data_IF_571238950615
#
_entry.id   IF_571238950615
#
_cell.length_a   1.000
_cell.length_b   1.000
_cell.length_c   1.000
_cell.angle_alpha   90.00
_cell.angle_beta   90.00
_cell.angle_gamma   90.00
#
_symmetry.space_group_name_H-M   'P 1'
#
loop_
_entity.id
_entity.type
_entity.pdbx_description
1 polymer ?
#
# COMPACT_ATOMS: atom_id res chain seq x y z
N UNK A 1 1.45 -7.31 2.36
CA UNK A 1 1.97 -7.74 0.76
C UNK A 1 2.77 -6.47 0.77
N UNK A 2 3.76 -6.61 0.84
CA UNK A 2 5.28 -5.91 0.27
C UNK A 2 5.34 -5.15 -0.72
N UNK A 3 5.38 -3.99 -1.03
CA UNK A 3 6.13 -3.45 -2.80
C UNK A 3 7.34 -2.92 -2.32
N UNK A 4 7.82 -3.83 -3.80
CA UNK A 4 9.31 -3.51 -3.85
C UNK A 4 9.45 -2.89 -5.01
N UNK A 5 10.70 -1.95 -5.20
CA UNK A 5 10.60 -1.33 -6.39
C UNK A 5 10.90 -2.62 -8.00
N UNK A 6 11.02 -3.88 -7.89
CA UNK A 6 11.66 -4.94 -8.64
C UNK A 6 10.27 -5.55 -8.72
N UNK A 7 9.49 -5.44 -8.18
CA UNK A 7 8.13 -6.98 -8.20
C UNK A 7 7.39 -5.82 -9.40
N UNK A 8 7.10 -7.21 -10.33
CA UNK A 8 6.01 -6.87 -11.36
C UNK A 8 4.52 -6.40 -10.91
N UNK A 9 3.82 -5.21 -11.16
CA UNK A 9 2.42 -4.68 -10.95
C UNK A 9 1.49 -5.77 -11.26
N UNK A 10 1.41 -6.00 -12.34
CA UNK A 10 0.63 -7.37 -12.59
C UNK A 10 0.25 -8.47 -11.82
N UNK A 11 1.73 -9.04 -11.25
CA UNK A 11 1.79 -10.05 -10.26
C UNK A 11 0.92 -9.55 -8.81
N UNK A 12 1.16 -8.37 -8.15
CA UNK A 12 0.38 -7.27 -7.14
C UNK A 12 -1.27 -7.45 -7.52
N UNK A 13 -1.43 -7.50 -8.47
CA UNK A 13 -2.89 -7.07 -8.90
C UNK A 13 -3.56 -8.52 -8.74
N UNK A 14 -3.04 -9.23 -9.39
CA UNK A 14 -4.04 -10.55 -9.96
C UNK A 14 -3.89 -11.46 -8.46
N UNK A 15 -2.33 -11.42 -7.81
CA UNK A 15 -2.24 -11.90 -6.55
C UNK A 15 -4.23 -11.40 -5.37
N UNK A 16 -3.83 -9.70 -5.93
CA UNK A 16 -4.90 -8.82 -4.69
C UNK A 16 -6.78 -9.65 -5.04
N UNK A 17 -6.41 -9.59 -6.71
CA UNK A 17 -8.16 -10.16 -7.00
C UNK A 17 -8.23 -11.14 -6.42
N UNK A 18 -7.57 -12.27 -6.97
CA UNK A 18 -7.15 -13.88 -6.25
C UNK A 18 -8.09 -13.46 -4.55
N UNK A 19 -7.13 -12.77 -3.93
CA UNK A 19 -7.26 -12.82 -2.54
C UNK A 19 -8.78 -12.35 -2.14
N UNK A 20 -9.03 -11.24 -2.51
CA UNK A 20 -10.71 -10.92 -2.15
C UNK A 20 -11.69 -11.49 -3.25
N UNK A 21 -11.95 -12.55 -3.98
CA UNK A 21 -12.89 -13.68 -4.37
C UNK A 21 -12.40 -14.78 -3.49
N UNK A 22 -11.03 -15.01 -2.93
CA UNK A 22 -10.93 -16.54 -2.02
C UNK A 22 -11.37 -15.82 -0.38
N UNK A 23 -10.69 -14.82 0.01
CA UNK A 23 -11.40 -14.73 1.11
C UNK A 23 -12.46 -13.14 1.37
N UNK A 24 -13.39 -13.11 1.54
CA UNK A 24 -14.24 -12.02 0.46
C UNK A 24 -14.44 -10.91 1.96
N UNK A 25 -13.99 -11.84 3.66
CA UNK A 25 -13.65 -11.14 4.94
C UNK A 25 -12.69 -10.90 5.45
N UNK A 26 -11.62 -10.94 4.83
CA UNK A 26 -10.27 -10.58 4.84
C UNK A 26 -10.45 -9.24 4.00
N UNK A 27 -9.13 -8.44 5.25
CA UNK A 27 -8.47 -7.23 4.47
C UNK A 27 -7.05 -7.66 4.15
N UNK A 28 -6.62 -6.94 2.64
CA UNK A 28 -5.59 -6.94 2.20
C UNK A 28 -4.59 -5.44 2.69
N UNK A 29 -3.51 -5.72 2.99
CA UNK A 29 -2.72 -4.37 3.83
C UNK A 29 -1.37 -4.48 2.64
N UNK A 30 -0.98 -3.75 1.58
CA UNK A 30 0.02 -3.22 1.16
C UNK A 30 0.83 -2.42 1.75
N UNK A 31 1.96 -2.43 1.89
CA UNK A 31 2.92 -1.31 2.27
C UNK A 31 4.25 -1.66 1.90
N UNK A 32 4.86 -0.23 2.08
CA UNK A 32 6.49 0.31 1.78
C UNK A 32 7.15 -0.23 2.89
N UNK A 33 7.18 -1.13 4.19
CA UNK A 33 8.37 -1.47 4.91
C UNK A 33 9.71 -2.26 4.19
N UNK A 34 10.59 -2.17 4.98
CA UNK A 34 12.02 -3.02 4.07
C UNK A 34 12.12 -4.03 4.34
N UNK A 35 12.74 -5.24 3.62
CA UNK A 35 12.29 -6.32 3.60
C UNK A 35 13.03 -6.45 5.15
N UNK A 36 12.49 -7.37 6.13
CA UNK A 36 13.27 -7.90 7.38
C UNK A 36 14.43 -8.46 6.59
N UNK A 37 15.51 -8.17 7.24
CA UNK A 37 17.26 -8.16 7.39
C UNK A 37 16.86 -10.02 7.47
N UNK A 38 16.75 -10.99 6.63
CA UNK A 38 17.64 -12.41 6.90
C UNK A 38 19.03 -11.59 7.21
N UNK A 39 19.12 -12.45 8.51
CA UNK A 39 20.38 -11.97 9.08
C UNK A 39 21.89 -13.27 8.08
N UNK A 40 21.53 -13.41 7.67
CA UNK A 40 22.75 -14.58 6.51
C UNK A 40 22.82 -14.91 5.38
N UNK A 41 22.19 -13.63 4.70
CA UNK A 41 22.85 -12.59 3.16
C UNK A 41 23.57 -11.16 3.54
N UNK A 42 24.44 -11.05 3.69
CA UNK A 42 25.09 -9.87 3.28
C UNK A 42 25.03 -9.42 1.41
N UNK A 43 24.17 -8.73 0.81
CA UNK A 43 24.06 -8.12 -0.39
C UNK A 43 25.17 -7.29 -0.06
N UNK A 44 26.06 -7.73 -0.81
CA UNK A 44 27.52 -6.65 -1.45
C UNK A 44 26.55 -5.00 -1.36
N UNK A 45 27.53 -3.76 -1.28
CA UNK A 45 26.83 -2.46 -1.47
C UNK A 45 27.23 -2.17 -3.03
N UNK A 46 26.28 -2.05 -3.48
CA UNK A 46 27.14 -1.26 -4.96
C UNK A 46 27.34 -0.05 -4.80
N UNK A 47 28.09 0.21 -5.58
CA UNK A 47 28.99 1.52 -5.37
C UNK A 47 28.47 2.84 -5.53
N UNK A 48 28.26 3.90 -4.80
CA UNK A 48 27.70 5.40 -4.20
C UNK A 48 27.63 6.09 -5.38
N UNK A 49 26.62 6.49 -5.86
CA UNK A 49 25.97 7.68 -6.57
C UNK A 49 25.10 8.39 -6.37
N UNK A 50 24.84 9.92 -5.64
CA UNK A 50 23.99 10.93 -5.15
C UNK A 50 23.22 10.14 -3.62
N UNK A 51 22.50 11.23 -2.87
CA UNK A 51 21.57 10.54 -1.92
C UNK A 51 20.47 10.54 -2.32
N UNK A 52 20.47 8.96 -2.73
CA UNK A 52 19.06 8.35 -2.85
C UNK A 52 18.21 8.25 -1.96
N UNK A 53 16.48 8.90 -1.91
CA UNK A 53 15.93 8.40 -0.79
C UNK A 53 15.65 6.99 -0.74
N UNK A 54 15.37 6.76 0.65
CA UNK A 54 15.59 5.50 1.15
C UNK A 54 14.33 4.71 0.48
N UNK A 55 14.39 3.24 0.13
CA UNK A 55 13.88 2.50 -0.81
C UNK A 55 12.30 2.42 -0.57
N UNK A 56 12.17 2.51 0.94
CA UNK A 56 10.58 2.62 1.02
C UNK A 56 9.91 3.67 1.01
N UNK A 57 10.61 5.30 1.13
CA UNK A 57 9.94 6.09 0.55
C UNK A 57 10.01 6.10 -1.05
N UNK A 58 10.96 5.84 -1.72
CA UNK A 58 10.66 5.90 -3.42
C UNK A 58 9.96 4.64 -3.89
N UNK A 59 9.31 3.53 -3.12
CA UNK A 59 7.98 2.75 -3.69
C UNK A 59 6.99 3.59 -3.26
N UNK A 60 6.67 3.97 -2.31
CA UNK A 60 5.08 5.12 -2.35
C UNK A 60 4.37 5.65 -3.21
N UNK A 61 4.85 5.75 -4.52
CA UNK A 61 4.33 6.13 -5.55
C UNK A 61 3.91 4.95 -6.69
N UNK A 62 4.74 4.28 -6.10
CA UNK A 62 4.19 2.63 -6.93
C UNK A 62 2.93 1.97 -5.88
N UNK A 63 3.40 2.06 -4.92
CA UNK A 63 2.31 1.40 -3.82
C UNK A 63 0.96 1.84 -4.42
N UNK A 64 0.94 3.40 -4.35
CA UNK A 64 -0.42 3.97 -4.72
C UNK A 64 -1.10 3.43 -6.12
N UNK A 65 -0.20 3.66 -6.70
CA UNK A 65 -0.38 2.87 -8.69
C UNK A 65 -0.84 2.28 -8.46
N UNK A 66 -0.40 0.84 -7.95
CA UNK A 66 -0.72 -0.20 -7.51
C UNK A 66 -2.30 -1.08 -6.97
N UNK A 67 -2.47 0.07 -5.95
CA UNK A 67 -3.88 -0.04 -4.86
C UNK A 67 -4.70 0.46 -5.94
N UNK A 68 -4.28 1.89 -6.57
CA UNK A 68 -6.04 2.20 -7.60
C UNK A 68 -6.01 1.46 -8.97
N UNK A 69 -5.00 0.69 -9.08
CA UNK A 69 -4.92 -0.18 -10.08
C UNK A 69 -6.19 -1.52 -9.60
N UNK A 70 -6.03 -2.17 -8.70
CA UNK A 70 -6.36 -2.73 -7.62
C UNK A 70 -8.22 -2.98 -7.39
N UNK A 71 -8.49 -1.20 -7.42
CA UNK A 71 -9.66 -0.75 -7.21
C UNK A 71 -10.18 -0.40 -8.39
N UNK A 72 -9.57 -0.24 -9.53
CA UNK A 72 -10.29 -0.21 -10.97
C UNK A 72 -10.66 -1.60 -11.61
N UNK A 73 -10.08 -2.34 -11.37
CA UNK A 73 -9.96 -3.61 -11.77
C UNK A 73 -10.97 -4.47 -11.30
N UNK A 74 -11.01 -4.22 -9.59
CA UNK A 74 -12.10 -4.96 -8.69
C UNK A 74 -13.26 -4.30 -9.48
N UNK A 75 -13.52 -3.21 -9.62
CA UNK A 75 -14.98 -2.62 -9.93
C UNK A 75 -15.42 -3.23 -10.89
N UNK A 76 -14.40 -3.36 -11.71
CA UNK A 76 -14.76 -4.54 -13.14
C UNK A 76 -15.31 -6.17 -13.30
N UNK A 77 -15.00 -6.31 -11.97
CA UNK A 77 -15.31 -7.68 -12.02
C UNK A 77 -16.78 -7.69 -11.37
N UNK A 78 -17.23 -6.63 -10.77
CA UNK A 78 -18.25 -5.89 -10.25
C UNK A 78 -19.70 -6.10 -11.18
N UNK A 79 -20.80 -7.34 -10.79
CA UNK A 79 -22.01 -6.54 -11.70
C UNK A 79 -22.55 -5.43 -11.60
N UNK A 80 -22.56 -4.34 -12.96
CA UNK A 80 -23.27 -3.29 -12.85
C UNK A 80 -24.24 -3.23 -12.21
N UNK A 81 -25.49 -4.23 -12.50
CA UNK A 81 -27.12 -4.13 -11.73
C UNK A 81 -27.01 -4.23 -10.57
N UNK A 82 -26.36 -5.17 -9.64
CA UNK A 82 -26.14 -5.40 -8.18
C UNK A 82 -25.15 -4.03 -7.75
N UNK A 83 -24.26 -3.68 -8.49
CA UNK A 83 -23.71 -1.88 -8.10
C UNK A 83 -24.23 -0.74 -7.39
N UNK A 84 -25.21 -0.56 -8.75
CA UNK A 84 -26.27 0.65 -8.56
C UNK A 84 -27.47 0.26 -7.34
N UNK A 85 -27.59 -1.02 -7.20
CA UNK A 85 -28.83 -1.51 -5.99
C UNK A 85 -28.01 -1.33 -4.76
N UNK A 86 -27.11 -0.95 -4.84
CA UNK A 86 -26.11 -0.29 -3.77
C UNK A 86 -25.72 -2.00 -2.83
N UNK A 87 -26.13 -2.62 -3.42
CA UNK A 87 -26.16 -4.27 -3.00
C UNK A 87 -24.10 -4.61 -3.30
N UNK A 88 -23.38 -4.42 -4.26
CA UNK A 88 -22.02 -4.37 -4.13
C UNK A 88 -21.54 -3.32 -4.22
N UNK A 89 -20.12 -3.07 -3.74
CA UNK A 89 -19.45 -1.78 -3.48
C UNK A 89 -18.49 -1.95 -3.75
N UNK A 90 -17.19 -1.07 -4.22
CA UNK A 90 -16.23 -0.96 -4.28
C UNK A 90 -15.27 -1.36 -2.65
N UNK A 91 -14.13 -1.00 -2.89
CA UNK A 91 -12.90 -1.68 -1.69
C UNK A 91 -12.71 -0.29 -0.97
N UNK A 92 -13.15 -0.31 0.53
CA UNK A 92 -12.95 0.52 1.33
C UNK A 92 -11.30 0.46 1.57
N UNK A 93 -10.75 1.89 1.99
CA UNK A 93 -9.31 1.80 1.74
C UNK A 93 -8.90 2.65 3.18
N UNK A 94 -8.38 2.46 3.88
CA UNK A 94 -7.84 2.71 4.82
C UNK A 94 -6.30 2.91 5.07
N UNK A 95 -5.83 4.00 5.37
CA UNK A 95 -4.30 4.95 4.74
C UNK A 95 -3.44 5.11 6.08
N UNK A 96 -2.44 4.44 6.47
CA UNK A 96 -1.58 4.57 7.55
C UNK A 96 -0.16 5.26 7.17
N UNK A 97 0.38 6.24 7.49
CA UNK A 97 1.81 6.71 7.45
C UNK A 97 2.44 6.87 8.27
N UNK A 98 3.48 6.42 8.36
CA UNK A 98 4.22 5.56 9.46
C UNK A 98 6.06 6.34 9.30
N UNK A 99 6.99 6.49 10.66
CA UNK A 99 8.31 7.01 10.77
C UNK A 99 8.66 5.36 11.05
N UNK A 100 10.32 5.02 10.04
CA UNK A 100 10.96 4.49 10.27
C UNK A 100 12.48 5.30 11.00
N UNK A 101 13.06 4.96 11.37
CA UNK A 101 14.28 5.51 12.55
C UNK A 101 15.25 4.38 11.85
N UNK A 102 16.24 4.93 10.95
CA UNK A 102 17.19 4.62 10.27
C UNK A 102 18.75 4.39 11.08
N UNK A 103 18.86 3.51 11.51
CA UNK A 103 20.28 3.93 12.22
C UNK A 103 20.98 3.82 11.21
N UNK A 104 22.27 4.66 10.73
CA UNK A 104 23.26 4.27 9.59
C UNK A 104 23.97 3.02 9.99
N UNK A 105 23.88 2.25 8.44
CA UNK A 105 23.61 0.75 8.67
C UNK A 105 25.34 0.77 8.16
N UNK A 106 25.99 2.00 8.21
CA UNK A 106 27.55 1.72 7.68
C UNK A 106 28.15 1.61 9.23
N UNK A 107 27.72 1.71 10.44
CA UNK A 107 28.35 1.70 11.59
C UNK A 107 28.39 0.03 12.29
N UNK A 108 27.39 -0.25 11.32
CA UNK A 108 26.84 -1.86 12.11
C UNK A 108 27.89 -3.12 12.81
N UNK A 109 29.06 -2.24 12.05
CA UNK A 109 30.54 -3.64 12.29
C UNK A 109 31.54 -2.83 14.16
N UNK A 110 30.88 -1.92 13.96
CA UNK A 110 31.66 -1.33 15.28
C UNK A 110 30.95 -1.48 17.00
N UNK A 111 32.38 -1.86 18.22
CA UNK A 111 31.93 -1.88 19.33
C UNK A 111 30.68 -0.97 19.64
N UNK A 112 29.63 -1.49 20.28
CA UNK A 112 28.27 -0.69 20.32
C UNK A 112 28.88 0.43 21.54
N UNK A 113 29.83 0.54 22.37
CA UNK A 113 30.58 1.01 23.39
C UNK A 113 31.20 2.11 22.82
N UNK A 114 32.06 1.81 22.16
CA UNK A 114 32.79 2.89 21.29
C UNK A 114 31.55 4.22 20.57
N UNK A 115 30.83 3.03 19.65
CA UNK A 115 29.54 3.85 19.21
C UNK A 115 28.83 5.16 19.92
N UNK A 116 28.86 4.83 20.85
CA UNK A 116 27.82 5.45 22.27
C UNK A 116 28.87 6.64 22.62
N UNK A 117 30.28 5.89 22.76
CA UNK A 117 31.26 7.18 23.17
C UNK A 117 31.09 7.92 22.03
N UNK A 118 31.88 8.04 21.14
CA UNK A 118 31.55 8.96 19.65
C UNK A 118 30.67 9.48 19.44
N UNK A 119 28.77 9.24 19.74
CA UNK A 119 28.29 10.23 19.54
C UNK A 119 27.92 10.91 21.20
N UNK A 120 28.18 10.60 21.92
CA UNK A 120 28.68 11.99 23.24
C UNK A 120 29.37 12.64 22.96
N UNK A 121 30.75 12.23 22.54
CA UNK A 121 31.80 13.50 22.01
C UNK A 121 31.30 14.12 21.10
N UNK A 122 30.63 13.45 19.90
CA UNK A 122 30.25 14.30 19.04
C UNK A 122 29.08 15.26 19.25
N UNK A 123 28.11 15.45 20.36
CA UNK A 123 27.35 16.31 20.61
C UNK A 123 27.89 16.99 21.97
N UNK A 124 28.60 16.55 22.19
CA UNK A 124 29.62 17.20 23.31
C UNK A 124 30.22 18.52 22.65
N UNK A 125 30.89 18.40 20.97
CA UNK A 125 31.40 19.20 20.39
C UNK A 125 30.86 20.33 19.76
N UNK A 126 29.94 20.61 19.99
CA UNK A 126 28.78 21.98 19.67
C UNK A 126 28.86 22.09 18.22
N UNK A 127 29.84 21.82 17.49
CA UNK A 127 29.81 21.84 16.29
C UNK A 127 29.43 21.42 15.05
N UNK A 128 28.37 20.06 15.31
CA UNK A 128 27.57 19.01 14.41
C UNK A 128 26.12 18.85 15.62
N UNK A 129 25.32 18.96 15.29
CA UNK A 129 24.09 18.42 15.68
C UNK A 129 24.15 17.40 14.93
N UNK A 130 23.47 15.63 15.84
CA UNK A 130 23.30 15.10 15.21
C UNK A 130 22.00 15.07 14.32
N UNK A 131 21.99 14.41 13.05
CA UNK A 131 21.42 14.70 12.32
C UNK A 131 20.07 13.36 11.45
N UNK A 132 18.99 13.71 12.91
CA UNK A 132 17.84 12.67 13.00
C UNK A 132 17.69 12.42 11.38
N UNK A 133 17.49 11.24 10.96
CA UNK A 133 17.20 10.64 9.59
C UNK A 133 15.37 9.98 9.72
N UNK A 134 14.67 10.32 9.40
CA UNK A 134 13.29 9.80 9.47
C UNK A 134 13.04 9.39 8.10
N UNK A 135 12.24 8.02 7.77
CA UNK A 135 12.03 7.04 6.79
C UNK A 135 10.51 7.19 6.40
N UNK A 136 10.26 8.28 5.64
CA UNK A 136 8.69 7.94 5.54
C UNK A 136 8.12 6.43 5.16
N UNK A 137 7.31 5.77 5.95
CA UNK A 137 6.83 4.13 5.02
C UNK A 137 5.16 4.58 4.88
N UNK A 138 4.66 3.70 4.19
CA UNK A 138 2.98 3.82 4.19
C UNK A 138 2.56 2.47 4.31
N UNK A 139 1.36 2.60 4.57
CA UNK A 139 0.48 1.22 4.46
C UNK A 139 -1.10 1.65 4.35
N UNK A 140 -1.56 0.76 3.05
CA UNK A 140 -2.64 0.94 2.46
C UNK A 140 -3.20 -0.30 3.06
N UNK A 141 -4.84 -0.60 3.77
CA UNK A 141 -5.30 -1.25 3.79
C UNK A 141 -6.99 -1.09 3.42
N UNK A 142 -6.96 -2.35 2.27
CA UNK A 142 -8.28 -2.21 1.24
C UNK A 142 -9.17 -3.52 1.74
N UNK A 143 -10.26 -3.49 1.94
CA UNK A 143 -11.39 -4.35 2.58
C UNK A 143 -13.01 -3.85 1.77
N UNK A 144 -13.58 -5.62 1.93
CA UNK A 144 -14.92 -5.44 1.20
C UNK A 144 -16.32 -4.52 2.63
N UNK A 145 -15.82 -4.99 3.25
CA UNK A 145 -16.33 -4.31 5.21
C UNK A 145 -16.06 -3.00 5.23
N UNK A 146 -16.43 -2.32 6.01
CA UNK A 146 -15.79 -0.92 6.82
C UNK A 146 -15.07 -1.93 7.92
N UNK A 147 -14.14 -1.37 8.37
CA UNK A 147 -13.18 -1.67 9.56
C UNK A 147 -13.37 -0.20 10.68
N UNK A 148 -14.05 -0.08 11.37
CA UNK A 148 -14.02 0.81 12.33
C UNK A 148 -13.07 0.79 13.04
N UNK A 149 -12.16 -0.08 13.96
CA UNK A 149 -11.36 -0.12 14.83
C UNK A 149 -9.79 0.38 13.78
N UNK A 150 -9.73 0.44 12.97
CA UNK A 150 -8.84 1.07 11.84
C UNK A 150 -8.93 2.24 11.96
N UNK A 151 -9.73 2.83 11.74
CA UNK A 151 -10.09 4.68 12.23
C UNK A 151 -9.95 4.50 13.70
N UNK A 152 -9.86 3.90 14.39
CA UNK A 152 -9.83 4.36 16.27
C UNK A 152 -8.29 4.05 16.22
N UNK A 153 -7.70 3.37 15.57
CA UNK A 153 -6.13 3.33 15.21
C UNK A 153 -5.53 4.94 14.62
N UNK A 154 -6.28 5.45 14.38
CA UNK A 154 -5.61 6.80 13.24
C UNK A 154 -5.13 6.40 11.75
N UNK A 155 -6.19 5.55 11.75
CA UNK A 155 -5.79 6.04 9.84
C UNK A 155 -6.85 6.28 8.94
N UNK A 156 -6.71 6.93 8.36
CA UNK A 156 -7.18 7.85 7.14
C UNK A 156 -8.31 6.93 6.47
N UNK A 157 -9.61 7.03 7.00
CA UNK A 157 -10.58 6.46 5.61
C UNK A 157 -10.88 6.89 4.72
N UNK A 158 -11.13 6.57 3.59
CA UNK A 158 -11.83 6.78 2.34
C UNK A 158 -12.69 5.65 1.44
N UNK A 159 -14.16 6.46 1.76
CA UNK A 159 -14.75 5.27 0.63
C UNK A 159 -14.49 5.07 -0.19
N UNK A 160 -15.19 3.35 -0.51
CA UNK A 160 -15.13 3.10 -1.57
C UNK A 160 -16.11 3.52 -2.94
N UNK A 161 -14.83 4.01 -4.11
CA UNK A 161 -15.82 4.32 -5.51
C UNK A 161 -17.00 3.25 -5.97
N UNK A 162 -17.91 4.02 -6.54
CA UNK A 162 -19.22 3.52 -6.67
C UNK A 162 -18.90 3.09 -8.81
N UNK A 163 -19.07 2.54 -9.48
CA UNK A 163 -19.73 2.27 -10.71
C UNK A 163 -20.59 2.35 -11.17
N UNK A 164 -20.66 3.77 -12.00
CA UNK A 164 -21.71 4.63 -12.67
C UNK A 164 -21.96 3.79 -13.62
N UNK A 165 -22.86 2.98 -13.64
CA UNK A 165 -23.29 3.28 -15.70
C UNK A 165 -23.67 4.56 -15.97
N UNK A 166 -23.48 5.24 -17.41
CA UNK A 166 -23.75 5.82 -18.31
C UNK A 166 -25.09 6.18 -18.72
N UNK A 167 -25.93 7.34 -18.42
CA UNK A 167 -27.52 7.00 -18.91
C UNK A 167 -27.73 6.45 -20.08
N UNK A 168 -27.15 6.45 -21.04
CA UNK A 168 -27.13 5.32 -22.79
C UNK A 168 -27.21 4.29 -22.32
N UNK A 169 -25.78 3.96 -21.20
CA UNK A 169 -25.53 1.94 -21.02
C UNK A 169 -27.04 1.81 -20.28
N UNK A 170 -27.30 2.56 -19.58
CA UNK A 170 -28.58 2.26 -18.36
C UNK A 170 -29.68 1.72 -19.25
N UNK A 171 -30.12 2.98 -20.17
CA UNK A 171 -31.00 2.57 -21.32
C UNK A 171 -30.74 1.27 -21.93
N UNK A 172 -29.80 1.35 -22.62
CA UNK A 172 -29.70 -0.13 -23.28
C UNK A 172 -30.04 -1.18 -22.70
N UNK A 173 -29.53 -1.49 -21.60
CA UNK A 173 -29.78 -2.74 -20.02
C UNK A 173 -31.09 -2.93 -19.76
N UNK A 174 -31.72 -1.69 -19.81
CA UNK A 174 -33.36 -1.66 -19.68
C UNK A 174 -34.05 -2.21 -21.13
N UNK A 175 -33.79 -1.62 -21.84
CA UNK A 175 -34.42 -2.28 -23.34
C UNK A 175 -34.22 -3.78 -23.65
N UNK A 176 -32.71 -4.42 -23.09
CA UNK A 176 -32.36 -5.61 -22.73
C UNK A 176 -33.42 -6.31 -22.34
N UNK A 177 -33.21 -5.79 -20.98
CA UNK A 177 -34.35 -6.62 -19.87
C UNK A 177 -35.39 -6.95 -20.09
N UNK A 178 -36.28 -5.82 -20.64
CA UNK A 178 -37.62 -5.45 -21.46
C UNK A 178 -37.75 -6.84 -22.66
N UNK A 179 -36.81 -7.19 -23.58
CA UNK A 179 -37.11 -7.89 -24.56
C UNK A 179 -36.69 -9.42 -24.23
N UNK A 180 -35.90 -9.58 -23.04
CA UNK A 180 -35.86 -11.45 -22.37
C UNK A 180 -37.32 -11.60 -21.83
N UNK A 181 -37.61 -10.71 -20.99
CA UNK A 181 -38.99 -10.84 -20.58
C UNK A 181 -40.46 -10.82 -21.38
N UNK A 182 -40.17 -10.80 -22.54
CA UNK A 182 -41.40 -11.23 -23.01
C UNK A 182 -41.30 -12.11 -24.47
N UNK A 183 -40.35 -12.98 -24.67
CA UNK A 183 -40.09 -14.29 -24.89
C UNK A 183 -40.68 -15.45 -23.60
N UNK A 184 -41.54 -16.15 -23.92
CA UNK A 184 -42.09 -17.34 -22.86
C UNK A 184 -41.40 -18.56 -23.99
#
# INVERSE_FOLDING_TARGET
MRIASHGQINAYVTFALDFFQKNPEKSLTLHTLPAAKDRDKAAIPAPENKPRMHPSTNTIPRLISVVEIIKREYLKTLDSVLTLEGRLSGLHQYNEIGELEVDDADDAQKDAEERRQKEIIQAMQGKRHLKQRKVAIMRVTLCRKQLPHLMAKGATYQQPALRSLSRAARARLRRKAKRVSVDP
#
